data_IF_628522302248
#
_entry.id   IF_628522302248
#
_cell.length_a   1.000
_cell.length_b   1.000
_cell.length_c   1.000
_cell.angle_alpha   90.00
_cell.angle_beta   90.00
_cell.angle_gamma   90.00
#
_symmetry.space_group_name_H-M   'P 1'
#
loop_
_entity.id
_entity.type
_entity.pdbx_description
1 polymer ?
#
# COMPACT_ATOMS: atom_id res chain seq x y z
N UNK A 1 -24.31 9.18 26.63
CA UNK A 1 -23.61 8.23 26.44
C UNK A 1 -24.00 7.24 25.54
N UNK A 2 -25.33 6.77 25.06
CA UNK A 2 -25.86 5.43 24.14
C UNK A 2 -25.14 6.76 22.62
N UNK A 3 -26.10 7.69 22.77
CA UNK A 3 -26.26 8.63 21.36
C UNK A 3 -24.92 8.56 20.91
N UNK A 4 -23.65 9.07 22.00
CA UNK A 4 -22.39 9.05 21.53
C UNK A 4 -21.59 8.15 20.68
N UNK A 5 -21.71 6.90 21.46
CA UNK A 5 -21.57 5.37 21.21
C UNK A 5 -22.28 5.29 19.52
N UNK A 6 -23.31 5.18 19.97
CA UNK A 6 -23.78 5.11 18.13
C UNK A 6 -23.42 6.14 17.21
N UNK A 7 -22.91 7.45 17.16
CA UNK A 7 -22.39 8.20 16.26
C UNK A 7 -20.91 7.85 16.04
N UNK A 8 -20.33 7.09 16.86
CA UNK A 8 -18.89 6.56 16.54
C UNK A 8 -19.19 5.39 15.82
N UNK A 9 -19.84 4.12 16.08
CA UNK A 9 -20.44 3.25 15.62
C UNK A 9 -20.46 3.59 13.52
N UNK A 10 -21.79 4.27 13.57
CA UNK A 10 -22.11 4.91 12.54
C UNK A 10 -20.71 5.73 11.62
N UNK A 11 -20.31 6.48 12.18
CA UNK A 11 -18.96 6.94 11.56
C UNK A 11 -17.88 5.91 11.22
N UNK A 12 -17.52 4.75 12.12
CA UNK A 12 -16.80 3.64 11.47
C UNK A 12 -17.90 3.00 10.75
N UNK A 13 -18.72 2.58 10.67
CA UNK A 13 -19.45 2.13 9.48
C UNK A 13 -19.31 2.76 8.13
N UNK A 14 -19.37 3.65 8.31
CA UNK A 14 -19.47 4.57 7.22
C UNK A 14 -18.17 4.39 6.59
N UNK A 15 -16.83 4.96 7.20
CA UNK A 15 -15.75 5.06 6.78
C UNK A 15 -15.19 3.44 6.64
N UNK A 16 -16.04 2.79 6.89
CA UNK A 16 -15.38 1.34 6.03
C UNK A 16 -15.90 0.78 4.89
N UNK A 17 -17.25 1.47 5.04
CA UNK A 17 -18.11 1.01 3.66
C UNK A 17 -17.66 1.84 2.23
N UNK A 18 -17.20 2.95 2.74
CA UNK A 18 -16.53 3.92 1.80
C UNK A 18 -15.12 3.26 1.30
N UNK A 19 -14.17 3.01 2.95
CA UNK A 19 -13.04 1.81 1.97
C UNK A 19 -12.92 0.76 1.26
N UNK A 20 -14.41 -0.04 1.61
CA UNK A 20 -14.68 -0.91 0.64
C UNK A 20 -15.10 -0.72 -0.39
N UNK A 21 -15.92 0.01 -0.66
CA UNK A 21 -16.32 0.89 -2.00
C UNK A 21 -14.83 1.48 -2.86
N UNK A 22 -14.23 1.85 -2.50
CA UNK A 22 -13.12 2.07 -3.08
C UNK A 22 -12.12 0.87 -3.27
N UNK A 23 -11.85 0.08 -2.58
CA UNK A 23 -11.18 -0.98 -2.81
C UNK A 23 -11.70 -2.33 -4.29
N UNK A 24 -12.95 -1.94 -4.57
CA UNK A 24 -14.07 -2.56 -4.74
C UNK A 24 -13.77 -2.17 -6.37
N UNK A 25 -13.72 -0.76 -6.01
CA UNK A 25 -13.09 -0.33 -7.39
C UNK A 25 -12.08 -0.47 -8.25
N UNK A 26 -10.98 -0.31 -7.70
CA UNK A 26 -9.89 -0.39 -7.24
C UNK A 26 -9.64 -1.92 -8.05
N UNK A 27 -10.45 -2.72 -7.60
CA UNK A 27 -10.25 -3.98 -7.81
C UNK A 27 -10.66 -4.24 -9.39
N UNK A 28 -11.87 -3.67 -9.94
CA UNK A 28 -12.16 -3.93 -10.81
C UNK A 28 -11.46 -2.62 -12.09
N UNK A 29 -10.86 -1.97 -11.56
CA UNK A 29 -9.75 -0.83 -12.40
C UNK A 29 -9.30 -1.67 -13.46
N UNK A 30 -8.50 -1.33 -14.74
CA UNK A 30 -7.49 -1.81 -15.50
C UNK A 30 -6.47 -2.12 -14.85
N UNK A 31 -5.87 -3.37 -15.10
CA UNK A 31 -4.41 -3.79 -14.94
C UNK A 31 -3.71 -3.48 -16.39
N UNK A 32 -2.68 -2.79 -15.67
CA UNK A 32 -1.71 -1.80 -16.27
C UNK A 32 -0.62 -3.08 -16.93
N UNK A 33 0.17 -3.83 -16.40
CA UNK A 33 0.53 -5.14 -16.68
C UNK A 33 0.48 -6.27 -14.95
N UNK A 34 1.61 -7.13 -15.49
CA UNK A 34 1.78 -7.67 -14.22
C UNK A 34 3.26 -7.31 -13.56
N UNK A 35 3.41 -8.11 -12.17
CA UNK A 35 4.57 -7.75 -11.60
C UNK A 35 5.53 -8.94 -12.51
N UNK A 36 7.09 -8.52 -12.96
CA UNK A 36 8.14 -9.32 -12.82
C UNK A 36 8.75 -9.60 -12.29
N UNK A 37 9.73 -10.94 -12.12
CA UNK A 37 10.50 -10.89 -11.16
C UNK A 37 11.19 -10.56 -10.33
N UNK A 38 11.62 -9.47 -10.33
CA UNK A 38 12.52 -8.83 -9.82
C UNK A 38 11.40 -8.13 -8.53
N UNK A 39 10.27 -7.34 -8.88
CA UNK A 39 9.11 -7.21 -8.36
C UNK A 39 8.53 -8.14 -7.60
N UNK A 40 8.52 -9.74 -7.75
CA UNK A 40 7.96 -10.61 -6.90
C UNK A 40 8.97 -11.03 -5.86
N UNK A 41 10.54 -10.83 -5.81
CA UNK A 41 11.60 -11.27 -5.53
C UNK A 41 11.23 -10.10 -3.99
N UNK A 42 11.23 -8.46 -4.46
CA UNK A 42 11.45 -7.46 -3.71
C UNK A 42 9.96 -7.74 -2.77
N UNK A 43 8.83 -8.45 -3.04
CA UNK A 43 7.61 -8.50 -2.48
C UNK A 43 7.41 -10.20 -1.50
N UNK A 44 8.72 -10.69 -1.08
CA UNK A 44 8.83 -11.87 -1.02
C UNK A 44 9.26 -11.52 0.83
N UNK A 45 9.75 -10.77 1.19
CA UNK A 45 10.55 -10.42 2.38
C UNK A 45 8.79 -9.70 3.17
N UNK A 46 7.54 -8.44 2.30
CA UNK A 46 6.12 -8.29 3.01
C UNK A 46 5.76 -9.77 3.06
N UNK A 47 5.67 -10.38 2.23
CA UNK A 47 4.96 -12.00 2.90
C UNK A 47 5.45 -12.40 3.51
N UNK A 48 6.81 -13.16 3.61
CA UNK A 48 7.68 -13.69 5.17
C UNK A 48 6.95 -13.00 6.11
N UNK A 49 6.60 -11.38 6.39
CA UNK A 49 6.68 -11.02 7.19
C UNK A 49 5.15 -10.70 7.78
N UNK A 50 4.31 -10.72 6.57
CA UNK A 50 3.07 -10.10 7.02
C UNK A 50 2.06 -11.42 6.86
N UNK A 51 2.43 -12.46 6.73
CA UNK A 51 1.30 -13.18 6.08
C UNK A 51 0.69 -12.75 4.56
N UNK A 52 0.39 -11.84 4.13
CA UNK A 52 -0.33 -11.07 3.53
C UNK A 52 0.51 -11.63 1.72
N UNK A 53 -0.94 -12.57 1.29
CA UNK A 53 -0.70 -12.63 -0.02
C UNK A 53 -1.08 -11.60 -0.68
N UNK A 54 -0.78 -11.28 -2.13
CA UNK A 54 -1.45 -10.72 -3.07
C UNK A 54 -1.38 -10.91 -4.45
N UNK A 55 -2.07 -10.21 -5.61
CA UNK A 55 -2.10 -10.85 -6.91
C UNK A 55 -0.97 -10.65 -7.67
N UNK A 56 -0.55 -10.53 -8.95
CA UNK A 56 0.66 -10.07 -9.74
C UNK A 56 -0.40 -9.36 -10.72
N UNK A 57 -1.15 -8.64 -10.55
CA UNK A 57 -2.04 -7.79 -11.61
C UNK A 57 -1.68 -5.64 -10.55
N UNK A 58 -0.93 -5.51 -11.55
CA UNK A 58 -0.57 -4.07 -11.34
C UNK A 58 -1.46 -3.24 -12.06
N UNK A 59 -2.12 -2.55 -11.08
CA UNK A 59 -2.95 -1.13 -11.08
C UNK A 59 -2.43 -0.09 -11.00
N UNK A 60 -2.80 0.82 -11.07
CA UNK A 60 -2.88 2.32 -10.81
C UNK A 60 -3.71 2.52 -9.91
N UNK A 61 -3.01 3.53 -8.70
CA UNK A 61 -4.14 3.82 -7.97
C UNK A 61 -3.28 5.48 -7.10
N UNK A 62 -4.36 6.55 -7.71
CA UNK A 62 -4.05 8.16 -7.67
C UNK A 62 -4.36 8.96 -6.19
N UNK A 63 -3.77 9.28 -5.65
CA UNK A 63 -4.17 10.37 -4.48
C UNK A 63 -3.61 10.85 -3.35
N UNK A 64 -3.75 11.65 -2.68
CA UNK A 64 -3.58 12.01 -1.63
C UNK A 64 -2.87 11.03 -0.14
N UNK A 65 -1.56 11.10 -0.12
CA UNK A 65 -1.23 10.21 0.82
C UNK A 65 -1.64 10.70 2.21
N UNK A 66 -2.08 10.16 3.19
CA UNK A 66 -2.79 10.76 4.37
C UNK A 66 -2.65 9.83 5.31
N UNK A 67 -1.76 10.12 5.79
CA UNK A 67 -0.71 9.47 7.55
C UNK A 67 -0.99 7.61 7.62
N UNK A 68 0.08 7.39 8.86
CA UNK A 68 -0.23 6.03 8.50
C UNK A 68 1.23 5.71 9.93
N UNK A 69 0.97 4.50 10.25
CA UNK A 69 1.62 4.63 11.74
C UNK A 69 3.03 3.92 10.98
N UNK A 70 4.09 5.48 10.66
CA UNK A 70 5.44 5.31 10.23
C UNK A 70 6.53 4.70 10.92
N UNK A 71 7.10 3.26 11.03
CA UNK A 71 8.14 3.09 12.10
C UNK A 71 9.41 2.99 11.18
N UNK A 72 10.21 3.78 11.29
CA UNK A 72 11.56 4.08 10.45
C UNK A 72 12.51 2.74 10.78
N UNK A 73 12.03 1.68 11.77
CA UNK A 73 13.01 0.36 11.68
C UNK A 73 12.04 -0.57 11.47
N UNK A 74 10.83 -0.37 10.87
CA UNK A 74 10.15 -1.25 9.99
C UNK A 74 10.62 -1.38 8.65
N UNK A 75 10.69 -2.50 7.64
CA UNK A 75 10.98 -2.72 6.40
C UNK A 75 9.93 -2.08 5.92
N UNK A 76 9.14 -1.90 5.74
CA UNK A 76 7.27 -1.93 5.69
C UNK A 76 6.45 -0.94 6.54
N UNK A 77 5.25 0.30 6.13
CA UNK A 77 4.82 0.56 6.57
C UNK A 77 3.48 0.77 6.26
N UNK A 78 2.53 1.22 6.75
CA UNK A 78 0.75 0.84 6.41
C UNK A 78 0.66 2.78 6.20
N UNK A 79 -0.58 3.13 5.46
CA UNK A 79 -0.89 4.37 5.21
C UNK A 79 -2.34 4.19 4.48
N UNK A 80 -2.94 5.48 4.53
CA UNK A 80 -3.89 6.04 3.31
C UNK A 80 -3.20 6.30 2.27
N UNK A 81 -4.07 5.72 0.99
CA UNK A 81 -3.60 6.44 -0.61
C UNK A 81 -5.06 6.74 -0.87
N UNK A 82 -4.90 7.91 -1.31
CA UNK A 82 -6.60 7.66 -2.00
C UNK A 82 -7.84 7.38 -1.42
N UNK A 83 -7.55 7.24 -0.08
CA UNK A 83 -8.43 6.89 1.09
C UNK A 83 -8.33 5.14 1.03
N UNK A 84 -7.55 4.43 0.18
CA UNK A 84 -7.76 3.15 0.37
C UNK A 84 -6.36 2.61 1.02
N UNK A 85 -6.41 1.34 2.11
CA UNK A 85 -4.90 1.29 2.60
C UNK A 85 -4.16 0.65 2.06
N UNK A 86 -2.71 1.24 2.10
CA UNK A 86 -1.96 0.52 1.64
C UNK A 86 -0.39 0.02 2.64
N UNK A 87 0.32 -0.71 1.75
CA UNK A 87 1.61 -1.24 2.52
C UNK A 87 2.86 -0.70 1.46
N UNK A 88 4.01 0.01 1.94
CA UNK A 88 5.17 0.58 1.22
C UNK A 88 6.09 0.35 1.75
N UNK A 89 7.08 0.18 1.37
CA UNK A 89 8.86 -0.04 1.49
C UNK A 89 9.19 1.15 2.50
N UNK A 90 9.47 1.38 3.75
CA UNK A 90 10.71 2.70 4.16
C UNK A 90 10.92 3.56 2.86
N UNK A 91 11.86 2.85 1.78
CA UNK A 91 12.24 3.70 0.59
C UNK A 91 11.08 4.62 -0.03
N UNK A 92 10.30 4.22 -0.08
CA UNK A 92 8.92 5.00 -0.64
C UNK A 92 8.62 6.23 0.04
N UNK A 93 8.89 6.64 1.17
CA UNK A 93 8.77 7.64 2.01
C UNK A 93 9.29 8.89 1.42
N UNK A 94 10.24 8.66 1.24
CA UNK A 94 11.19 9.44 0.52
C UNK A 94 10.81 10.40 -1.06
N UNK A 95 10.13 9.64 -1.79
CA UNK A 95 9.31 9.58 -2.98
C UNK A 95 7.79 10.25 -2.45
N UNK A 96 7.23 10.46 -1.22
CA UNK A 96 5.69 10.87 -1.57
C UNK A 96 5.47 11.97 -1.57
N UNK A 97 4.74 12.74 -2.37
CA UNK A 97 4.25 13.86 -2.64
C UNK A 97 2.55 14.13 -1.96
N UNK A 98 2.33 15.62 -2.07
CA UNK A 98 1.04 15.86 -2.23
C UNK A 98 -0.20 14.82 -2.44
N UNK A 99 0.18 15.07 -3.73
CA UNK A 99 -0.30 13.88 -4.70
C UNK A 99 0.39 12.97 -5.15
N UNK A 100 -0.20 11.77 -5.38
CA UNK A 100 0.77 10.23 -5.85
C UNK A 100 0.00 9.38 -6.60
N UNK A 101 0.94 9.23 -7.71
CA UNK A 101 0.77 7.99 -9.01
C UNK A 101 1.63 6.64 -8.01
N UNK A 102 0.40 5.98 -7.84
CA UNK A 102 1.41 4.46 -7.21
C UNK A 102 0.63 3.10 -8.20
N UNK A 103 1.81 2.69 -8.93
CA UNK A 103 1.59 1.24 -9.52
C UNK A 103 1.50 0.50 -7.43
N UNK A 104 0.47 -0.70 -8.04
CA UNK A 104 0.02 -1.59 -6.80
C UNK A 104 -0.60 -2.68 -7.11
N UNK A 105 0.00 -3.58 -6.48
CA UNK A 105 -0.98 -5.30 -6.38
C UNK A 105 -2.00 -5.13 -5.41
N UNK A 106 -3.02 -5.62 -5.41
CA UNK A 106 -4.12 -6.08 -4.82
C UNK A 106 -3.95 -7.12 -3.53
N UNK A 107 -3.96 -7.13 -2.58
CA UNK A 107 -4.31 -7.97 -1.12
C UNK A 107 -5.36 -7.65 -0.69
N UNK A 108 -5.59 -8.77 0.19
CA UNK A 108 -7.05 -8.76 0.98
C UNK A 108 -7.67 -7.77 1.26
N UNK A 109 -6.85 -6.36 1.88
CA UNK A 109 -7.73 -5.44 2.33
C UNK A 109 -6.87 -4.24 2.07
N UNK A 110 -5.39 -4.64 1.60
CA UNK A 110 -4.24 -3.97 1.61
C UNK A 110 -4.39 -3.39 -0.55
N UNK A 111 -3.51 -2.19 -0.44
CA UNK A 111 -2.51 -2.20 -1.92
C UNK A 111 -1.39 -1.87 -1.69
N UNK A 112 -0.75 -2.91 -2.07
CA UNK A 112 0.79 -2.99 -2.25
C UNK A 112 1.32 -2.02 -3.11
N UNK A 113 2.13 -0.57 -2.73
CA UNK A 113 2.99 -0.34 -3.61
C UNK A 113 4.03 -0.60 -3.83
N UNK A 114 4.53 -0.89 -5.29
CA UNK A 114 5.89 -1.31 -6.07
C UNK A 114 6.17 -0.58 -7.02
N UNK A 115 5.86 0.65 -7.23
CA UNK A 115 6.27 1.56 -7.78
C UNK A 115 5.29 2.94 -6.85
N UNK A 116 6.43 4.15 -6.94
CA UNK A 116 5.71 5.46 -6.54
C UNK A 116 6.22 6.43 -7.81
N UNK A 117 4.85 7.50 -8.04
CA UNK A 117 5.68 8.73 -8.27
C UNK A 117 7.21 8.90 -9.70
N UNK A 118 6.83 7.19 -10.33
CA UNK A 118 7.47 6.71 -11.55
C UNK A 118 8.86 6.33 -10.98
N UNK A 119 8.99 5.90 -9.82
CA UNK A 119 10.63 5.57 -8.92
C UNK A 119 10.15 3.77 -8.22
N UNK A 120 10.78 3.28 -8.46
CA UNK A 120 10.56 1.50 -8.44
C UNK A 120 11.40 1.59 -7.09
N UNK A 121 10.21 0.90 -6.02
CA UNK A 121 10.78 1.05 -4.89
C UNK A 121 10.79 -0.31 -4.25
N UNK A 122 9.90 -1.35 -4.54
CA UNK A 122 10.30 -2.74 -5.01
C UNK A 122 11.41 -3.29 -5.83
N UNK A 123 12.50 -2.73 -5.54
CA UNK A 123 13.86 -3.36 -5.55
C UNK A 123 14.04 -4.09 -5.00
N UNK A 124 15.05 -5.41 -5.31
CA UNK A 124 15.93 -6.32 -4.93
C UNK A 124 16.83 -5.22 -4.32
N UNK A 125 17.10 -4.95 -2.56
CA UNK A 125 18.39 -4.81 -2.27
C UNK A 125 19.33 -5.40 -1.86
N UNK A 126 20.00 -5.20 -3.20
CA UNK A 126 21.37 -5.81 -3.13
C UNK A 126 22.36 -5.18 -2.05
N UNK A 127 22.56 -6.20 -1.24
CA UNK A 127 23.05 -6.31 0.23
C UNK A 127 24.66 -5.30 -0.34
N UNK A 128 24.20 -4.13 0.15
CA UNK A 128 25.25 -3.42 0.26
C UNK A 128 26.00 -3.80 1.34
N UNK A 129 26.81 -4.89 0.95
CA UNK A 129 28.13 -5.06 1.62
C UNK A 129 28.87 -4.20 2.36
N UNK A 130 28.19 -3.92 3.63
CA UNK A 130 29.41 -2.73 4.21
C UNK A 130 30.67 -3.66 4.64
N UNK A 131 31.81 -3.03 3.92
CA UNK A 131 32.94 -3.37 3.85
C UNK A 131 33.27 -3.25 5.15
N UNK A 132 34.22 -4.22 5.78
CA UNK A 132 34.54 -3.79 6.81
C UNK A 132 35.49 -2.40 7.48
#
# INVERSE_FOLDING_TARGET
MAILLAMVVAAIAEWTARVCSRLRALRRARVLRTLNADEHAALAPLRAMTGIAHDDQVRLLRGAFIGGAYRPRHPFNDGMLGGIPVLFPSAARDHMAAWNEAEVVLADRWAVIVRLNGVQIATRSRSRRVRH
#
